data_IF_161114515076
#
_entry.id   IF_161114515076
#
_cell.length_a   1.000
_cell.length_b   1.000
_cell.length_c   1.000
_cell.angle_alpha   90.00
_cell.angle_beta   90.00
_cell.angle_gamma   90.00
#
_symmetry.space_group_name_H-M   'P 1'
#
loop_
_entity.id
_entity.type
_entity.pdbx_description
1 polymer ?
#
# COMPACT_ATOMS: atom_id res chain seq x y z
N UNK A 1 2.14 5.37 -12.29
CA UNK A 1 1.56 6.08 -13.25
C UNK A 1 0.31 6.76 -13.11
N UNK A 2 0.18 8.24 -13.10
CA UNK A 2 -1.20 9.12 -12.96
C UNK A 2 -2.32 8.27 -13.24
N UNK A 3 -3.40 8.64 -12.38
CA UNK A 3 -4.93 8.61 -12.96
C UNK A 3 -5.67 9.05 -14.73
N UNK A 4 -4.96 10.07 -14.95
CA UNK A 4 -4.94 10.81 -16.05
C UNK A 4 -4.54 9.87 -17.04
N UNK A 5 -3.64 9.56 -17.06
CA UNK A 5 -2.38 8.19 -18.22
C UNK A 5 -3.41 7.13 -18.61
N UNK A 6 -4.44 6.20 -17.69
CA UNK A 6 -4.73 5.42 -17.53
C UNK A 6 -5.73 5.22 -19.36
N UNK A 7 -6.63 5.72 -19.77
CA UNK A 7 -7.56 6.20 -20.79
C UNK A 7 -6.58 6.15 -22.06
N UNK A 8 -5.56 6.53 -21.94
CA UNK A 8 -4.61 6.15 -23.35
C UNK A 8 -4.02 4.91 -23.08
N UNK A 9 -3.50 4.63 -21.97
CA UNK A 9 -3.28 3.29 -22.14
C UNK A 9 -3.94 1.91 -22.37
N UNK A 10 -5.24 2.16 -21.95
CA UNK A 10 -6.15 0.96 -21.89
C UNK A 10 -6.97 1.16 -23.58
N UNK A 11 -6.55 2.12 -24.47
CA UNK A 11 -7.05 2.10 -25.48
C UNK A 11 -6.26 1.95 -26.67
N UNK A 12 -4.94 1.94 -26.06
CA UNK A 12 -3.86 2.22 -27.36
C UNK A 12 -2.65 1.36 -26.75
N UNK A 13 -2.62 0.26 -27.02
CA UNK A 13 -1.19 -0.84 -26.67
C UNK A 13 -0.24 -0.01 -27.69
N UNK A 14 0.06 0.45 -28.56
CA UNK A 14 1.10 1.37 -28.43
C UNK A 14 1.57 2.46 -27.74
N UNK A 15 0.85 3.09 -27.38
CA UNK A 15 0.84 4.14 -26.10
C UNK A 15 1.48 3.23 -25.22
N UNK A 16 1.55 2.28 -24.27
CA UNK A 16 1.68 1.47 -23.02
C UNK A 16 2.92 1.06 -24.13
N UNK A 17 3.20 0.68 -24.82
CA UNK A 17 4.67 0.27 -24.81
C UNK A 17 5.61 1.41 -24.99
N UNK A 18 5.37 2.43 -25.92
CA UNK A 18 5.87 3.75 -25.68
C UNK A 18 6.05 3.97 -24.02
N UNK A 19 5.28 3.95 -23.25
CA UNK A 19 5.39 4.12 -21.54
C UNK A 19 6.21 3.29 -21.26
N UNK A 20 6.73 2.08 -21.56
CA UNK A 20 7.29 0.97 -21.07
C UNK A 20 8.91 0.96 -21.49
N UNK A 21 8.87 1.79 -23.18
CA UNK A 21 10.57 2.07 -23.68
C UNK A 21 10.86 2.73 -22.57
N UNK A 22 10.15 4.07 -22.71
CA UNK A 22 10.76 5.39 -21.94
C UNK A 22 10.71 5.11 -20.25
N UNK A 23 10.13 4.57 -19.54
CA UNK A 23 9.73 4.65 -18.35
C UNK A 23 10.37 3.63 -17.56
N UNK A 24 10.91 2.28 -18.05
CA UNK A 24 11.18 1.29 -17.44
C UNK A 24 12.43 0.52 -18.16
N UNK A 25 12.16 0.41 -19.12
CA UNK A 25 13.32 -0.24 -20.06
C UNK A 25 14.86 0.16 -20.28
N UNK A 26 14.80 1.91 -19.73
CA UNK A 26 15.94 2.54 -19.69
C UNK A 26 16.75 2.02 -17.60
N UNK A 27 16.12 1.83 -17.61
CA UNK A 27 16.28 1.68 -15.90
C UNK A 27 16.52 -0.09 -15.55
N UNK A 28 16.18 -0.35 -15.79
CA UNK A 28 16.07 -2.20 -15.77
C UNK A 28 17.47 -2.35 -16.05
N UNK A 29 18.28 -3.62 -15.63
CA UNK A 29 18.08 -4.12 -14.25
C UNK A 29 18.97 -2.90 -13.54
N UNK A 30 19.62 -1.80 -13.78
CA UNK A 30 20.40 -1.21 -12.79
C UNK A 30 19.23 -0.46 -11.98
N UNK A 31 17.91 -0.38 -11.68
CA UNK A 31 16.72 -0.34 -10.84
C UNK A 31 16.06 -1.74 -10.48
N UNK A 32 15.93 -1.82 -9.59
CA UNK A 32 15.26 -3.24 -9.14
C UNK A 32 13.77 -2.87 -9.36
N UNK A 33 13.09 -2.65 -10.60
CA UNK A 33 11.98 -2.51 -10.72
C UNK A 33 10.95 -3.80 -10.66
N UNK A 34 10.34 -3.98 -9.56
CA UNK A 34 9.38 -5.16 -8.99
C UNK A 34 7.90 -5.21 -9.30
N UNK A 35 7.32 -3.83 -9.08
CA UNK A 35 6.24 -3.60 -9.69
C UNK A 35 5.68 -2.50 -10.61
N UNK A 36 4.93 -2.23 -11.53
CA UNK A 36 4.28 -1.20 -11.88
C UNK A 36 2.93 -1.09 -11.24
N UNK A 37 2.41 0.49 -10.41
CA UNK A 37 1.19 0.56 -10.47
C UNK A 37 0.59 1.29 -11.57
N UNK A 38 -0.62 1.45 -12.01
CA UNK A 38 -1.49 1.61 -12.76
C UNK A 38 -2.72 2.28 -12.04
N UNK A 39 -2.33 3.90 -11.61
CA UNK A 39 -3.30 4.33 -10.86
C UNK A 39 -3.06 4.12 -9.33
N UNK A 40 -3.30 5.56 -8.62
CA UNK A 40 -3.92 4.93 -7.38
C UNK A 40 -5.21 5.31 -6.69
N UNK A 41 -5.70 4.93 -5.90
CA UNK A 41 -6.93 5.38 -5.65
C UNK A 41 -8.31 6.00 -6.07
N UNK A 42 -8.39 5.52 -7.56
CA UNK A 42 -9.36 5.85 -8.79
C UNK A 42 -10.70 5.46 -8.39
N UNK A 43 -10.89 4.80 -7.34
CA UNK A 43 -12.34 4.11 -7.46
C UNK A 43 -13.35 5.23 -5.93
N UNK A 44 -11.94 6.00 -5.10
CA UNK A 44 -12.32 7.18 -4.46
C UNK A 44 -13.08 8.06 -5.19
N UNK A 45 -12.58 8.60 -6.33
CA UNK A 45 -13.38 9.38 -7.29
C UNK A 45 -14.44 9.76 -7.80
N UNK A 46 -15.49 9.75 -7.69
CA UNK A 46 -16.84 9.65 -8.97
C UNK A 46 -16.52 10.29 -9.94
N UNK A 47 -16.00 11.35 -9.71
CA UNK A 47 -15.50 12.13 -11.04
C UNK A 47 -15.08 11.07 -12.13
N UNK A 48 -14.12 10.57 -11.84
CA UNK A 48 -13.07 9.66 -12.90
C UNK A 48 -14.02 8.33 -12.68
N UNK A 49 -15.50 7.98 -12.67
CA UNK A 49 -16.02 6.89 -13.12
C UNK A 49 -16.07 6.34 -14.18
N UNK A 50 -16.25 7.27 -15.18
CA UNK A 50 -15.74 6.91 -16.88
C UNK A 50 -14.34 5.93 -17.01
N UNK A 51 -13.00 6.04 -16.35
CA UNK A 51 -11.96 5.69 -16.31
C UNK A 51 -12.09 4.54 -15.17
N UNK A 52 -12.96 4.08 -14.50
CA UNK A 52 -12.91 2.88 -13.40
C UNK A 52 -12.58 1.66 -14.42
N UNK A 53 -13.61 1.43 -15.54
CA UNK A 53 -13.45 0.35 -16.71
C UNK A 53 -12.17 -0.06 -17.43
N UNK A 54 -11.28 1.14 -17.25
CA UNK A 54 -10.41 1.27 -18.00
C UNK A 54 -9.35 0.63 -17.74
N UNK A 55 -9.03 0.84 -16.11
CA UNK A 55 -7.90 0.16 -15.31
C UNK A 55 -7.28 -1.23 -15.75
N UNK A 56 -8.39 -2.04 -16.01
CA UNK A 56 -7.95 -3.24 -16.13
C UNK A 56 -7.40 -3.24 -17.73
N UNK A 57 -7.81 -3.10 -18.57
CA UNK A 57 -7.47 -2.95 -20.07
C UNK A 57 -5.81 -2.35 -20.15
N UNK A 58 -5.69 -0.74 -19.12
CA UNK A 58 -4.55 -0.58 -19.43
C UNK A 58 -3.62 -1.11 -18.60
N UNK A 59 -3.93 -1.92 -17.53
CA UNK A 59 -2.73 -3.03 -16.74
C UNK A 59 -2.51 -4.19 -17.70
N UNK A 60 -3.36 -4.79 -18.56
CA UNK A 60 -3.10 -5.83 -19.51
C UNK A 60 -2.44 -4.99 -21.02
N UNK A 61 -2.56 -4.17 -20.98
CA UNK A 61 -1.79 -3.27 -22.44
C UNK A 61 -0.24 -3.26 -21.38
N UNK A 62 -0.21 -2.43 -20.52
CA UNK A 62 1.25 -2.60 -19.81
C UNK A 62 2.02 -3.74 -19.51
N UNK A 63 1.44 -4.92 -19.03
CA UNK A 63 1.76 -6.61 -18.89
C UNK A 63 2.14 -7.23 -20.21
N UNK A 64 1.60 -6.76 -21.54
CA UNK A 64 2.17 -7.22 -22.51
C UNK A 64 3.23 -6.89 -23.27
N UNK A 65 3.24 -5.57 -22.97
CA UNK A 65 4.36 -4.70 -23.48
C UNK A 65 5.50 -4.92 -22.68
N UNK A 66 5.63 -5.61 -21.33
CA UNK A 66 6.64 -5.88 -20.02
C UNK A 66 6.79 -6.81 -21.20
N UNK A 67 5.86 -7.68 -21.11
CA UNK A 67 6.38 -9.29 -22.09
C UNK A 67 7.43 -9.28 -23.28
N UNK A 68 6.66 -8.03 -24.45
CA UNK A 68 7.41 -7.97 -25.49
C UNK A 68 9.09 -7.06 -25.49
N UNK A 69 9.14 -6.80 -24.42
CA UNK A 69 10.49 -6.16 -23.69
C UNK A 69 11.58 -7.03 -22.96
N UNK A 70 10.91 -8.65 -22.81
CA UNK A 70 11.76 -9.30 -22.43
C UNK A 70 11.47 -8.98 -20.60
N UNK A 71 10.48 -8.05 -20.19
CA UNK A 71 10.95 -7.87 -18.48
C UNK A 71 9.48 -8.84 -17.94
N UNK A 72 9.39 -9.68 -18.26
CA UNK A 72 8.13 -10.39 -17.43
C UNK A 72 8.47 -10.88 -16.23
N UNK A 73 9.65 -10.61 -15.20
CA UNK A 73 9.40 -10.64 -13.93
C UNK A 73 9.11 -8.92 -12.89
N UNK A 74 8.38 -8.08 -13.74
CA UNK A 74 8.13 -7.08 -13.43
C UNK A 74 6.57 -7.28 -13.32
N UNK A 75 5.92 -7.05 -12.14
CA UNK A 75 4.36 -7.71 -12.19
C UNK A 75 4.25 -6.41 -12.46
N UNK A 76 2.32 -6.16 -12.97
CA UNK A 76 1.50 -4.74 -12.82
C UNK A 76 0.75 -5.19 -11.96
N UNK A 77 -0.06 -3.91 -11.44
CA UNK A 77 -1.43 -3.94 -10.50
C UNK A 77 -1.92 -2.51 -10.46
N UNK A 78 -2.92 -2.33 -9.36
CA UNK A 78 -2.89 -0.76 -8.84
C UNK A 78 -3.65 -1.05 -7.82
N UNK A 79 -3.18 0.48 -6.94
CA UNK A 79 -3.74 0.57 -5.48
C UNK A 79 -5.14 1.12 -5.21
N UNK A 80 -5.67 0.51 -4.38
CA UNK A 80 -7.06 0.52 -4.29
C UNK A 80 -7.17 1.36 -2.86
N UNK A 81 -8.29 2.40 -2.45
CA UNK A 81 -8.75 2.82 -1.41
C UNK A 81 -9.33 1.49 -0.33
N UNK A 82 -8.90 1.80 0.76
CA UNK A 82 -9.78 0.78 1.79
C UNK A 82 -11.49 1.25 1.73
N UNK A 83 -11.88 2.56 0.95
CA UNK A 83 -13.65 2.81 0.93
C UNK A 83 -13.95 1.96 -0.01
N UNK A 84 -13.74 1.26 -0.76
CA UNK A 84 -13.64 0.44 -2.03
C UNK A 84 -14.63 -0.78 -1.47
N UNK A 85 -14.62 -1.20 -0.47
CA UNK A 85 -15.89 -1.62 0.81
C UNK A 85 -16.94 -0.99 1.10
N UNK A 86 -18.26 -1.64 0.63
CA UNK A 86 -19.14 -1.45 1.47
C UNK A 86 -19.40 -2.15 2.69
N UNK A 87 -18.91 -3.06 3.12
CA UNK A 87 -18.96 -3.62 4.18
C UNK A 87 -17.84 -4.06 4.77
N UNK A 88 -17.14 -3.22 6.20
CA UNK A 88 -16.21 -4.17 6.02
C UNK A 88 -16.27 -4.61 7.94
N UNK A 89 -17.19 -4.70 8.41
CA UNK A 89 -17.30 -5.33 9.30
C UNK A 89 -18.86 -5.96 9.82
N UNK A 90 -18.70 -7.07 10.58
CA UNK A 90 -17.88 -7.78 11.16
C UNK A 90 -16.73 -8.27 9.82
N UNK A 91 -15.47 -8.78 9.68
CA UNK A 91 -14.44 -9.38 8.88
C UNK A 91 -15.07 -9.51 7.36
N UNK A 92 -15.33 -10.87 8.71
CA UNK A 92 -15.78 -11.98 8.06
C UNK A 92 -16.91 -11.64 6.59
N UNK A 93 -17.98 -10.88 6.90
CA UNK A 93 -18.88 -9.88 5.87
C UNK A 93 -18.23 -8.99 4.88
N UNK A 94 -17.11 -8.56 5.16
CA UNK A 94 -16.45 -7.51 3.79
C UNK A 94 -16.77 -8.13 2.37
N UNK A 95 -17.31 -7.00 1.66
CA UNK A 95 -17.86 -7.17 0.64
C UNK A 95 -17.73 -5.60 -0.28
N UNK A 96 -16.81 -5.74 -2.11
CA UNK A 96 -16.98 -4.33 -2.01
C UNK A 96 -18.23 -3.61 -2.67
N UNK A 97 -17.86 -2.35 -2.97
CA UNK A 97 -18.95 -1.69 -3.33
C UNK A 97 -20.05 -2.19 -4.72
N UNK A 98 -21.54 -2.54 -4.65
CA UNK A 98 -21.67 -2.62 -5.59
C UNK A 98 -21.46 -2.39 -7.52
N UNK A 99 -21.23 -0.73 -7.13
CA UNK A 99 -21.04 0.19 -8.56
C UNK A 99 -19.60 -0.64 -8.58
N UNK A 100 -18.78 -1.47 -8.06
CA UNK A 100 -17.59 -1.84 -8.84
C UNK A 100 -16.83 -3.20 -8.67
N UNK A 101 -17.70 -4.10 -7.97
CA UNK A 101 -17.33 -4.97 -7.47
C UNK A 101 -17.79 -6.21 -8.97
N UNK A 102 -18.91 -6.33 -9.75
CA UNK A 102 -18.48 -7.14 -10.73
C UNK A 102 -17.74 -6.87 -11.84
N UNK A 103 -17.82 -4.98 -12.34
CA UNK A 103 -17.20 -4.29 -13.31
C UNK A 103 -16.01 -4.00 -12.96
N UNK A 104 -15.58 -3.89 -12.29
CA UNK A 104 -13.87 -3.44 -12.01
C UNK A 104 -13.62 -5.20 -11.54
N UNK A 105 -13.76 -5.32 -9.97
CA UNK A 105 -12.57 -5.85 -9.02
C UNK A 105 -12.47 -6.94 -9.02
N UNK A 106 -13.97 -7.79 -9.99
CA UNK A 106 -13.97 -9.11 -10.58
C UNK A 106 -12.91 -9.81 -11.34
N UNK A 107 -12.97 -8.82 -12.81
CA UNK A 107 -12.04 -8.62 -14.10
C UNK A 107 -10.81 -8.36 -13.60
N UNK A 108 -10.54 -7.27 -11.72
CA UNK A 108 -8.65 -7.12 -11.56
C UNK A 108 -8.38 -8.41 -11.17
N UNK A 109 -9.23 -9.13 -10.11
CA UNK A 109 -8.89 -9.83 -9.00
C UNK A 109 -8.12 -11.40 -10.53
N UNK A 110 -9.31 -11.58 -11.51
CA UNK A 110 -9.13 -12.23 -12.06
C UNK A 110 -7.54 -12.66 -12.82
N UNK A 111 -7.15 -11.09 -13.41
CA UNK A 111 -5.66 -10.85 -13.91
C UNK A 111 -4.90 -11.17 -13.02
N UNK A 112 -5.08 -10.47 -11.66
CA UNK A 112 -3.89 -11.04 -10.71
C UNK A 112 -3.82 -12.66 -9.97
N UNK A 113 -4.67 -13.32 -10.24
CA UNK A 113 -4.69 -14.56 -9.65
C UNK A 113 -4.09 -15.00 -11.01
N UNK A 114 -4.75 -15.00 -12.08
CA UNK A 114 -3.27 -15.48 -13.24
C UNK A 114 -1.91 -14.88 -13.50
N UNK A 115 -1.63 -14.21 -12.75
CA UNK A 115 -0.52 -13.18 -12.50
C UNK A 115 0.61 -13.53 -11.46
N UNK A 116 -0.42 -13.62 -10.50
CA UNK A 116 0.56 -14.49 -8.95
C UNK A 116 0.70 -12.96 -8.75
N UNK A 117 -0.25 -12.12 -8.78
CA UNK A 117 0.08 -10.43 -8.57
C UNK A 117 -0.59 -10.39 -7.26
N UNK A 118 -0.34 -9.36 -6.72
CA UNK A 118 -0.59 -8.44 -5.28
C UNK A 118 -1.87 -7.91 -5.71
N UNK A 119 -3.32 -7.67 -4.92
CA UNK A 119 -3.99 -6.76 -4.96
C UNK A 119 -3.34 -5.61 -3.56
N UNK A 120 -3.04 -4.21 -3.95
CA UNK A 120 -2.60 -3.33 -3.69
C UNK A 120 -3.70 -2.53 -2.79
N UNK A 121 -3.40 -2.12 -1.30
CA UNK A 121 -4.06 -1.30 -0.68
C UNK A 121 -4.23 -0.23 0.10
N UNK A 122 -4.69 1.02 0.16
CA UNK A 122 -4.07 2.35 0.87
C UNK A 122 -4.96 1.60 1.87
N UNK A 123 -4.91 1.70 3.27
CA UNK A 123 -4.92 1.49 4.42
C UNK A 123 -4.72 1.85 5.53
N UNK A 124 -5.68 2.53 6.50
CA UNK A 124 -5.43 3.77 7.28
C UNK A 124 -5.95 3.25 8.72
N UNK A 125 -5.04 2.53 9.50
CA UNK A 125 -6.47 2.14 10.88
C UNK A 125 -6.28 3.87 11.36
N UNK A 126 -5.46 4.71 11.12
CA UNK A 126 -6.05 6.01 11.64
C UNK A 126 -7.36 6.79 11.14
N UNK A 127 -7.61 6.56 9.89
CA UNK A 127 -9.20 7.09 9.96
C UNK A 127 -10.26 6.19 10.27
N UNK A 128 -10.39 4.60 10.05
CA UNK A 128 -11.00 4.07 10.69
C UNK A 128 -11.18 4.26 12.73
N UNK A 129 -10.16 4.19 12.92
CA UNK A 129 -10.39 5.03 14.57
C UNK A 129 -10.89 6.55 14.82
N UNK A 130 -10.26 7.49 13.96
CA UNK A 130 -10.06 8.94 13.98
C UNK A 130 -12.03 8.85 13.94
N UNK A 131 -12.66 8.52 13.47
CA UNK A 131 -13.79 9.25 12.50
C UNK A 131 -15.16 7.47 13.34
N UNK A 132 -14.32 6.93 14.13
CA UNK A 132 -15.29 6.16 15.06
C UNK A 132 -14.79 5.71 16.43
N UNK A 133 -14.17 6.85 17.11
CA UNK A 133 -13.19 6.63 18.10
C UNK A 133 -14.07 6.33 19.51
N UNK A 134 -15.50 6.60 19.96
CA UNK A 134 -16.04 6.42 20.87
C UNK A 134 -16.60 5.09 20.95
N UNK A 135 -16.35 4.25 20.19
CA UNK A 135 -16.30 2.72 19.63
C UNK A 135 -14.82 1.97 19.70
N UNK A 136 -14.13 2.72 18.63
CA UNK A 136 -12.87 1.79 18.74
C UNK A 136 -12.01 2.11 19.43
N UNK A 137 -11.43 1.26 20.64
CA UNK A 137 -9.85 2.13 21.63
C UNK A 137 -8.80 2.43 20.65
N UNK A 138 -8.07 3.08 21.40
CA UNK A 138 -6.90 3.71 20.72
C UNK A 138 -5.57 2.65 21.12
N UNK A 139 -5.78 2.08 21.33
CA UNK A 139 -4.85 0.63 21.62
C UNK A 139 -4.94 -0.08 20.55
N UNK A 140 -6.61 -0.34 19.97
CA UNK A 140 -6.66 -1.63 19.55
C UNK A 140 -6.31 -0.78 17.64
N UNK A 141 -6.46 0.20 17.59
CA UNK A 141 -5.44 1.15 16.65
C UNK A 141 -4.26 1.15 16.13
N UNK A 142 -3.53 1.64 17.83
CA UNK A 142 -1.79 1.49 17.70
C UNK A 142 -1.17 0.21 17.78
N UNK A 143 -2.08 -0.79 17.53
CA UNK A 143 -1.10 -2.56 18.30
C UNK A 143 -0.66 -2.45 19.78
N UNK A 144 -1.18 -1.46 20.79
CA UNK A 144 -0.77 -1.53 22.02
C UNK A 144 -1.34 -2.58 22.72
N UNK A 145 -2.21 -3.29 22.17
CA UNK A 145 -3.06 -4.11 22.73
C UNK A 145 -2.94 -5.60 22.54
N UNK A 146 -2.52 -6.61 23.58
CA UNK A 146 -2.08 -7.95 23.75
C UNK A 146 -3.41 -8.74 24.03
N UNK A 147 -4.40 -8.34 23.85
CA UNK A 147 -6.01 -9.14 24.07
C UNK A 147 -6.78 -8.93 23.16
N UNK A 148 -7.86 -9.86 22.05
CA UNK A 148 -8.61 -9.43 21.50
C UNK A 148 -9.34 -9.05 22.10
N UNK A 149 -10.17 -7.66 20.71
CA UNK A 149 -10.62 -6.83 21.20
C UNK A 149 -12.19 -7.07 20.70
N UNK A 150 -12.45 -7.95 19.64
CA UNK A 150 -13.37 -8.02 19.15
C UNK A 150 -13.39 -9.25 17.94
N UNK A 151 -14.62 -10.79 18.34
CA UNK A 151 -14.42 -11.75 17.50
C UNK A 151 -15.56 -11.79 16.88
N UNK A 152 -15.28 -13.05 15.42
CA UNK A 152 -15.51 -12.65 14.40
C UNK A 152 -16.16 -13.98 14.44
N UNK A 153 -16.73 -15.15 14.14
CA UNK A 153 -16.73 -16.56 14.52
C UNK A 153 -15.50 -17.02 15.42
N UNK A 154 -14.75 -17.73 14.74
CA UNK A 154 -13.52 -18.23 15.59
C UNK A 154 -12.12 -17.43 15.07
N UNK A 155 -12.64 -16.10 14.89
CA UNK A 155 -11.33 -15.00 14.55
C UNK A 155 -11.51 -14.03 15.66
N UNK A 156 -10.22 -14.19 16.73
CA UNK A 156 -10.08 -13.07 17.45
C UNK A 156 -9.34 -11.56 16.78
N UNK A 157 -9.23 -10.55 17.10
CA UNK A 157 -8.50 -9.60 16.43
C UNK A 157 -8.23 -8.63 17.80
N UNK A 158 -7.05 -8.22 17.38
CA UNK A 158 -5.99 -7.77 18.52
C UNK A 158 -5.60 -6.62 18.20
N UNK A 159 -5.62 -5.55 16.92
CA UNK A 159 -5.53 -4.98 16.42
C UNK A 159 -6.79 -4.59 15.08
N UNK A 160 -6.61 -3.44 14.83
CA UNK A 160 -7.61 -2.69 13.66
C UNK A 160 -7.09 -2.98 12.18
N UNK A 161 -5.77 -2.92 11.91
CA UNK A 161 -5.04 -3.51 10.84
C UNK A 161 -5.68 -5.02 10.37
N UNK A 162 -5.67 -6.05 10.98
CA UNK A 162 -5.19 -6.97 11.01
C UNK A 162 -7.32 -7.31 10.02
N UNK A 163 -8.01 -6.69 11.35
CA UNK A 163 -9.32 -6.43 10.99
C UNK A 163 -9.81 -6.01 9.33
N UNK A 164 -9.24 -4.98 9.25
CA UNK A 164 -9.23 -4.30 7.73
C UNK A 164 -8.81 -4.99 6.91
N UNK A 165 -7.56 -5.88 6.62
CA UNK A 165 -7.15 -6.90 5.93
C UNK A 165 -7.93 -7.81 5.90
N UNK A 166 -8.34 -8.65 6.97
CA UNK A 166 -9.60 -9.94 6.43
C UNK A 166 -10.85 -9.15 6.37
N UNK A 167 -11.28 -8.07 6.53
CA UNK A 167 -12.47 -7.76 5.58
C UNK A 167 -12.39 -7.62 4.25
N UNK A 168 -10.97 -6.99 3.92
CA UNK A 168 -10.74 -7.52 1.98
C UNK A 168 -10.30 -8.32 1.43
N UNK A 169 -9.82 -9.58 2.50
CA UNK A 169 -10.34 -10.54 2.03
C UNK A 169 -11.24 -11.42 1.98
N UNK A 170 -12.18 -11.35 2.59
CA UNK A 170 -13.22 -11.67 2.56
C UNK A 170 -13.90 -11.04 1.40
N UNK A 171 -14.38 -9.81 1.16
CA UNK A 171 -14.79 -9.32 0.07
C UNK A 171 -14.26 -9.80 -1.44
N UNK A 172 -12.95 -10.39 -1.27
CA UNK A 172 -11.75 -10.86 -2.43
C UNK A 172 -12.58 -12.47 -2.93
N UNK A 173 -12.96 -13.09 -1.87
CA UNK A 173 -13.85 -14.16 -1.46
C UNK A 173 -15.34 -14.63 -2.11
N UNK A 174 -15.44 -13.40 -1.55
CA UNK A 174 -17.56 -13.17 -1.90
C UNK A 174 -17.54 -12.77 -3.90
N UNK A 175 -16.38 -12.50 -4.18
CA UNK A 175 -16.07 -12.23 -6.09
C UNK A 175 -15.77 -13.51 -6.39
N UNK A 176 -15.20 -14.62 -5.81
CA UNK A 176 -14.52 -15.80 -6.39
C UNK A 176 -12.75 -15.61 -5.86
N UNK A 177 -12.65 -14.99 -5.35
CA UNK A 177 -10.86 -15.00 -5.39
C UNK A 177 -10.00 -14.98 -4.32
N UNK A 178 -10.56 -15.64 -3.08
CA UNK A 178 -10.02 -15.68 -1.71
C UNK A 178 -8.46 -15.94 -1.70
N UNK A 179 -7.59 -16.01 -2.85
CA UNK A 179 -6.22 -16.84 -2.95
C UNK A 179 -5.17 -15.72 -3.58
N UNK A 180 -5.97 -14.43 -3.44
CA UNK A 180 -5.34 -13.59 -4.48
C UNK A 180 -4.75 -12.77 -3.04
N UNK A 181 -3.29 -12.61 -3.19
CA UNK A 181 -2.06 -11.95 -2.13
C UNK A 181 -2.87 -10.48 -2.13
N UNK A 182 -2.58 -9.60 -0.89
CA UNK A 182 -2.58 -8.43 -0.78
C UNK A 182 -1.05 -8.02 -0.21
N UNK A 183 -1.12 -7.00 -0.44
CA UNK A 183 -0.34 -6.21 -0.07
C UNK A 183 -0.42 -4.78 0.28
N UNK A 184 0.11 -4.22 1.37
CA UNK A 184 -0.35 -2.54 1.59
C UNK A 184 0.52 -1.40 0.83
N UNK A 185 0.05 -0.99 0.22
CA UNK A 185 0.29 0.24 -0.94
C UNK A 185 1.18 1.49 0.06
N UNK A 186 -0.17 1.68 1.21
CA UNK A 186 0.21 2.82 1.85
C UNK A 186 -0.65 2.39 3.66
N UNK A 187 -0.04 3.07 4.40
CA UNK A 187 -0.30 3.05 5.99
C UNK A 187 0.56 3.94 6.57
N UNK A 188 -0.36 3.89 7.78
CA UNK A 188 0.69 5.21 8.36
C UNK A 188 -0.31 5.95 9.52
N UNK A 189 -0.02 6.68 10.81
CA UNK A 189 0.05 7.88 11.35
C UNK A 189 0.42 9.02 11.28
N UNK A 190 -0.53 10.17 11.28
CA UNK A 190 -0.06 11.74 10.98
C UNK A 190 0.60 11.73 12.14
N UNK A 191 1.56 12.80 12.30
CA UNK A 191 2.42 13.23 13.37
C UNK A 191 1.81 14.59 14.07
N UNK A 192 1.03 15.51 13.39
CA UNK A 192 0.34 16.45 13.82
C UNK A 192 -0.62 16.68 13.34
N UNK A 193 -1.92 17.49 13.16
CA UNK A 193 -2.94 17.80 12.60
C UNK A 193 -3.69 18.70 13.04
N UNK A 194 -5.29 19.32 12.52
CA UNK A 194 -5.48 20.08 13.11
C UNK A 194 -6.53 19.89 14.44
N UNK A 195 -6.85 20.78 15.17
CA UNK A 195 -7.80 20.42 16.52
C UNK A 195 -8.85 19.26 16.23
N UNK A 196 -9.74 19.35 15.11
CA UNK A 196 -10.42 18.27 15.05
C UNK A 196 -9.76 16.91 13.74
N UNK A 197 -8.67 16.37 13.79
CA UNK A 197 -8.51 15.43 13.69
C UNK A 197 -7.58 14.30 14.59
N UNK A 198 -8.77 14.41 15.60
CA UNK A 198 -8.32 13.56 16.43
C UNK A 198 -7.23 12.32 16.61
N UNK A 199 -6.30 12.38 17.58
CA UNK A 199 -4.99 10.98 17.29
C UNK A 199 -4.32 12.19 16.70
N UNK A 200 -3.57 12.05 15.93
CA UNK A 200 -2.79 12.64 15.45
C UNK A 200 -1.96 13.59 16.14
N UNK A 201 -0.96 13.31 16.66
CA UNK A 201 0.32 13.13 17.22
C UNK A 201 1.57 12.87 17.06
N UNK A 202 2.42 13.13 17.25
CA UNK A 202 3.98 12.50 17.25
C UNK A 202 4.12 11.42 18.02
N UNK A 203 3.58 11.29 18.88
CA UNK A 203 3.51 9.79 19.70
C UNK A 203 2.72 8.76 19.50
N UNK A 204 1.25 8.84 19.29
CA UNK A 204 0.84 7.78 18.47
C UNK A 204 1.12 7.66 16.92
N UNK A 205 1.72 8.76 15.99
CA UNK A 205 2.81 8.08 15.04
C UNK A 205 3.75 7.38 15.28
N UNK A 206 5.09 7.72 16.23
CA UNK A 206 5.57 6.77 16.70
C UNK A 206 5.64 5.49 17.09
N UNK A 207 3.90 5.45 17.99
CA UNK A 207 3.81 3.82 18.41
C UNK A 207 3.57 3.01 17.24
N UNK A 208 2.85 4.09 16.31
CA UNK A 208 1.70 2.97 15.45
C UNK A 208 2.95 2.92 14.66
N UNK A 209 3.58 2.79 13.91
CA UNK A 209 4.53 3.11 12.62
C UNK A 209 5.67 1.81 13.62
N UNK A 210 6.06 2.16 14.59
CA UNK A 210 6.81 1.36 15.58
C UNK A 210 6.13 -0.62 15.37
N UNK A 211 5.05 0.03 16.08
CA UNK A 211 4.08 -1.47 16.50
C UNK A 211 3.86 -2.59 14.82
N UNK A 212 3.32 -1.70 13.66
CA UNK A 212 3.21 -1.60 12.67
C UNK A 212 4.82 -2.74 11.89
N UNK A 213 5.85 -2.14 12.42
CA UNK A 213 7.19 -3.07 11.98
C UNK A 213 6.93 -3.87 13.03
N UNK A 214 6.98 -3.96 13.74
CA UNK A 214 7.32 -4.83 14.91
C UNK A 214 6.45 -6.19 14.80
N UNK A 215 4.97 -5.70 14.23
CA UNK A 215 3.92 -6.56 13.44
C UNK A 215 4.26 -7.39 12.24
N UNK A 216 4.76 -6.78 11.25
CA UNK A 216 4.99 -7.08 9.85
C UNK A 216 5.91 -8.15 9.75
N UNK A 217 7.60 -7.75 10.25
CA UNK A 217 8.47 -8.52 10.61
C UNK A 217 8.25 -9.64 11.87
N UNK A 218 7.39 -9.88 12.50
CA UNK A 218 7.75 -10.91 13.43
C UNK A 218 8.25 -12.09 12.44
N UNK A 219 8.43 -12.50 13.92
CA UNK A 219 8.71 -14.37 13.46
C UNK A 219 8.39 -14.96 14.50
N UNK A 220 7.82 -15.95 14.19
CA UNK A 220 7.04 -16.65 12.44
C UNK A 220 6.20 -15.15 12.06
N UNK A 221 6.07 -15.32 10.91
CA UNK A 221 5.37 -14.32 10.42
C UNK A 221 3.89 -14.92 10.68
N UNK A 222 3.62 -13.79 11.92
CA UNK A 222 1.69 -14.15 11.81
C UNK A 222 0.90 -14.20 11.17
N UNK A 223 1.21 -13.10 10.14
CA UNK A 223 -0.41 -13.19 9.30
C UNK A 223 -1.43 -12.26 10.00
N UNK A 224 -2.72 -12.35 9.17
CA UNK A 224 -3.83 -11.63 9.98
C UNK A 224 -4.74 -12.75 10.11
N UNK A 225 -6.04 -13.03 11.49
CA UNK A 225 -6.05 -14.34 11.91
C UNK A 225 -7.05 -15.27 10.62
N UNK A 226 -7.03 -14.73 9.60
CA UNK A 226 -8.00 -15.20 8.27
C UNK A 226 -7.06 -15.89 7.49
N UNK A 227 -5.55 -15.13 7.89
CA UNK A 227 -4.72 -15.76 6.74
C UNK A 227 -3.33 -15.82 7.87
N UNK A 228 -3.73 -16.66 8.50
CA UNK A 228 -1.98 -17.02 8.86
C UNK A 228 -0.98 -17.32 8.65
N UNK A 229 0.13 -16.79 9.22
CA UNK A 229 1.72 -17.03 7.90
C UNK A 229 1.64 -16.73 7.56
N UNK A 230 0.90 -15.89 6.60
CA UNK A 230 1.00 -14.90 5.36
C UNK A 230 1.39 -13.87 5.10
N UNK A 231 2.82 -13.73 4.98
CA UNK A 231 3.47 -12.20 5.14
C UNK A 231 2.35 -11.30 3.94
N UNK A 232 2.49 -10.32 4.55
CA UNK A 232 2.19 -9.59 3.80
C UNK A 232 3.25 -7.99 3.61
N UNK A 233 3.73 -7.26 2.03
CA UNK A 233 4.19 -6.93 1.88
C UNK A 233 3.85 -5.28 2.14
N UNK A 234 4.52 -4.28 3.18
CA UNK A 234 4.21 -3.09 3.73
C UNK A 234 4.45 -2.08 3.16
N UNK A 235 4.22 -0.79 3.32
CA UNK A 235 4.49 0.40 2.29
C UNK A 235 4.32 1.84 3.59
N UNK A 236 5.37 2.29 4.48
CA UNK A 236 5.04 3.21 5.29
C UNK A 236 4.55 4.45 4.60
N UNK A 237 3.37 5.03 4.63
CA UNK A 237 2.95 6.38 3.97
C UNK A 237 3.67 7.26 5.15
N UNK A 238 4.50 8.40 5.03
CA UNK A 238 5.14 8.67 4.04
C UNK A 238 6.72 8.58 4.35
N UNK A 239 7.47 8.84 3.74
CA UNK A 239 9.23 8.75 4.01
C UNK A 239 9.54 10.20 4.19
N UNK A 240 8.68 11.21 4.06
CA UNK A 240 9.25 12.50 4.05
C UNK A 240 7.99 13.17 4.56
N UNK A 241 7.52 14.42 5.43
CA UNK A 241 6.35 15.21 5.86
C UNK A 241 6.42 15.53 4.12
N UNK A 242 5.57 16.13 3.87
CA UNK A 242 5.14 16.85 2.19
C UNK A 242 4.82 18.82 2.88
N UNK A 243 5.42 18.94 3.24
CA UNK A 243 5.32 20.33 3.96
C UNK A 243 4.47 21.29 3.11
N UNK A 244 4.30 20.96 1.52
CA UNK A 244 3.63 21.71 0.31
C UNK A 244 2.59 21.13 -0.12
N UNK A 245 1.88 20.11 0.38
CA UNK A 245 0.22 19.78 0.17
C UNK A 245 -0.60 20.19 0.88
N UNK A 246 -1.73 20.53 -0.38
CA UNK A 246 -2.94 21.32 0.41
C UNK A 246 -3.47 20.10 1.28
N UNK A 247 -4.79 20.91 1.74
CA UNK A 247 -5.69 20.31 2.66
C UNK A 247 -5.39 20.21 4.11
N UNK A 248 -5.82 19.49 4.91
CA UNK A 248 -5.86 19.60 6.46
C UNK A 248 -4.09 19.43 6.75
N UNK A 249 -3.59 19.82 7.86
CA UNK A 249 -2.81 19.90 8.88
C UNK A 249 -2.30 18.35 8.59
N UNK A 250 -2.63 17.23 8.73
CA UNK A 250 -2.30 16.08 8.75
C UNK A 250 -1.95 15.71 7.43
N UNK A 251 -2.63 15.84 6.36
CA UNK A 251 -1.53 15.74 5.10
C UNK A 251 -0.37 16.01 4.48
N UNK A 252 0.38 16.77 5.37
CA UNK A 252 1.33 17.35 5.72
C UNK A 252 2.90 16.55 6.59
N UNK A 253 2.13 15.83 7.26
CA UNK A 253 2.78 15.18 8.37
C UNK A 253 2.66 13.72 8.90
N UNK A 254 2.65 13.32 7.60
CA UNK A 254 2.95 11.48 7.47
C UNK A 254 4.09 11.02 7.45
N UNK A 255 5.35 11.78 7.39
CA UNK A 255 6.80 11.15 7.10
C UNK A 255 7.18 10.83 8.24
N UNK A 256 8.37 10.34 8.21
CA UNK A 256 9.07 9.62 9.50
C UNK A 256 10.10 10.35 9.38
N UNK A 257 10.70 11.71 8.35
CA UNK A 257 11.46 12.16 8.25
C UNK A 257 10.98 14.03 7.69
N UNK A 258 11.50 14.40 8.16
CA UNK A 258 11.36 16.24 7.82
C UNK A 258 11.67 15.98 6.52
N UNK A 259 11.54 17.30 5.65
CA UNK A 259 12.53 17.10 4.47
C UNK A 259 14.05 17.76 4.47
N UNK A 260 14.26 18.36 5.64
CA UNK A 260 15.86 18.65 5.35
C UNK A 260 16.32 16.72 5.93
N UNK A 261 15.77 15.63 6.00
CA UNK A 261 16.39 14.11 6.46
C UNK A 261 16.37 14.23 7.76
N UNK A 262 15.61 15.24 8.97
CA UNK A 262 15.89 14.65 9.80
C UNK A 262 14.83 13.97 10.32
N UNK A 263 14.72 13.11 11.73
CA UNK A 263 14.38 12.34 11.85
C UNK A 263 12.83 13.15 12.72
N UNK A 264 11.17 12.68 12.12
CA UNK A 264 10.78 13.37 12.90
C UNK A 264 10.18 13.10 14.63
N UNK A 265 10.59 11.13 14.34
CA UNK A 265 10.46 10.62 15.62
C UNK A 265 11.58 8.80 15.29
N UNK A 266 12.37 8.86 16.34
CA UNK A 266 12.86 7.32 16.41
C UNK A 266 12.13 6.56 15.66
N UNK A 267 12.62 5.32 14.98
CA UNK A 267 11.64 4.17 14.28
C UNK A 267 13.00 3.05 14.31
N UNK A 268 12.96 1.70 14.96
CA UNK A 268 13.81 0.67 14.70
C UNK A 268 13.00 -0.09 13.63
N UNK A 269 13.64 -0.03 12.54
CA UNK A 269 12.85 -1.08 11.14
C UNK A 269 14.25 -2.36 11.28
N UNK A 270 15.73 -1.89 11.96
CA UNK A 270 16.47 -3.37 11.91
C UNK A 270 16.27 -3.98 12.99
N UNK A 271 15.82 -4.20 14.41
CA UNK A 271 15.97 -4.52 15.33
C UNK A 271 14.89 -6.13 15.14
N UNK A 272 13.69 -6.27 14.14
CA UNK A 272 12.84 -6.96 14.07
C UNK A 272 13.37 -7.89 12.79
N UNK A 273 14.57 -7.73 12.32
CA UNK A 273 14.86 -8.22 11.32
C UNK A 273 16.52 -9.30 12.11
N UNK A 274 16.88 -9.02 12.85
CA UNK A 274 17.86 -10.10 13.79
C UNK A 274 17.07 -11.79 14.38
N UNK A 275 16.18 -11.97 13.61
CA UNK A 275 15.53 -13.44 14.28
C UNK A 275 16.18 -14.43 12.88
N UNK A 276 16.80 -15.02 13.03
CA UNK A 276 17.76 -15.94 12.18
C UNK A 276 16.65 -17.04 11.78
N UNK A 277 16.24 -17.34 10.67
CA UNK A 277 15.28 -18.01 10.26
C UNK A 277 16.46 -20.17 10.02
N UNK A 278 16.56 -20.70 10.69
CA UNK A 278 16.78 -21.66 10.60
C UNK A 278 15.66 -22.91 9.80
N UNK A 279 15.88 -23.11 8.75
CA UNK A 279 15.51 -23.93 7.58
C UNK A 279 15.40 -24.15 6.36
N UNK A 280 15.55 -24.90 5.55
CA UNK A 280 16.02 -25.33 4.26
C UNK A 280 14.94 -24.69 3.36
N UNK A 281 15.31 -23.93 2.42
CA UNK A 281 14.20 -23.96 1.26
C UNK A 281 12.69 -22.82 1.02
N UNK A 282 13.25 -21.42 1.10
CA UNK A 282 12.40 -20.71 0.56
C UNK A 282 13.28 -19.11 0.62
N UNK A 283 12.91 -19.12 -0.84
CA UNK A 283 13.83 -17.54 -1.07
C UNK A 283 13.85 -16.63 -0.41
N UNK A 284 14.89 -15.90 0.02
CA UNK A 284 15.18 -15.17 1.25
C UNK A 284 15.12 -13.81 0.20
N UNK A 285 13.72 -13.19 -0.42
CA UNK A 285 14.30 -11.82 -0.70
C UNK A 285 14.70 -10.52 0.25
N UNK A 286 15.78 -10.50 0.16
CA UNK A 286 17.03 -9.04 0.72
C UNK A 286 15.69 -8.14 1.22
N UNK A 287 15.80 -7.78 2.36
CA UNK A 287 15.74 -6.32 2.87
C UNK A 287 16.80 -5.72 2.35
N UNK A 288 16.94 -4.58 1.62
CA UNK A 288 17.69 -3.50 1.11
C UNK A 288 17.97 -2.67 2.18
N UNK A 289 19.18 -3.07 3.11
CA UNK A 289 19.85 -2.39 4.27
C UNK A 289 20.21 -0.81 3.62
N UNK A 290 19.42 -0.10 4.33
CA UNK A 290 20.01 1.49 4.10
C UNK A 290 21.58 1.29 4.31
N UNK A 291 22.59 1.36 3.29
CA UNK A 291 24.12 1.74 3.43
C UNK A 291 24.57 3.28 3.09
N UNK A 292 25.20 3.79 4.35
CA UNK A 292 25.97 4.95 4.03
C UNK A 292 26.72 4.73 2.82
N UNK A 293 26.17 5.62 1.86
CA UNK A 293 27.27 5.81 0.47
C UNK A 293 27.34 7.26 0.49
N UNK A 294 28.64 7.86 1.10
CA UNK A 294 28.73 9.14 0.63
C UNK A 294 29.27 9.10 -0.51
N UNK A 295 28.31 9.66 -1.16
CA UNK A 295 28.20 10.57 -2.71
C UNK A 295 28.57 11.70 -2.32
N UNK A 296 30.13 12.03 -2.81
CA UNK A 296 30.78 13.17 -3.26
C UNK A 296 30.44 13.35 -4.73
N UNK A 297 29.62 13.94 -5.19
CA UNK A 297 29.05 14.58 -6.55
C UNK A 297 27.90 15.64 -6.50
N UNK A 298 28.20 16.67 -7.23
CA UNK A 298 27.58 17.72 -7.48
C UNK A 298 26.31 17.11 -8.15
N UNK A 299 25.22 17.74 -7.78
CA UNK A 299 24.05 17.87 -8.44
C UNK A 299 23.83 18.68 -9.28
N UNK A 300 24.07 17.98 -10.87
CA UNK A 300 23.41 18.95 -12.15
C UNK A 300 22.00 19.09 -12.18
N UNK A 301 21.73 20.74 -11.77
CA UNK A 301 20.27 20.58 -11.68
C UNK A 301 19.44 20.76 -13.11
N UNK A 302 18.52 19.97 -13.48
CA UNK A 302 17.90 20.51 -14.86
C UNK A 302 16.92 20.42 -14.57
N UNK A 303 16.21 21.45 -14.91
CA UNK A 303 14.45 22.46 -14.61
C UNK A 303 13.88 21.28 -15.10
N UNK A 304 13.00 20.54 -14.11
CA UNK A 304 12.04 19.75 -14.40
C UNK A 304 10.80 21.36 -13.97
N UNK A 305 9.63 21.10 -15.31
CA UNK A 305 8.17 22.06 -15.08
C UNK A 305 7.35 20.83 -14.35
N UNK A 306 7.10 21.92 -13.39
CA UNK A 306 6.04 21.63 -11.93
C UNK A 306 4.89 20.98 -13.16
N UNK A 307 4.59 19.49 -12.90
CA UNK A 307 3.01 19.05 -13.34
C UNK A 307 2.77 17.49 -11.98
N UNK A 308 2.29 17.90 -11.27
CA UNK A 308 1.62 16.54 -10.50
C UNK A 308 2.28 15.72 -10.13
N UNK A 309 2.85 15.49 -9.21
CA UNK A 309 3.96 13.95 -8.53
C UNK A 309 3.52 13.77 -7.25
N UNK A 310 2.53 13.58 -6.77
CA UNK A 310 2.07 12.91 -5.59
C UNK A 310 3.59 12.16 -5.30
N UNK A 311 4.33 12.35 -4.31
CA UNK A 311 5.40 11.48 -4.24
C UNK A 311 5.56 10.57 -3.15
N UNK A 312 5.24 9.28 -4.52
CA UNK A 312 5.26 8.09 -3.62
C UNK A 312 6.98 7.23 -3.40
N UNK A 313 7.35 7.78 -2.28
CA UNK A 313 8.14 8.03 -1.35
C UNK A 313 7.70 7.17 -0.24
N UNK A 314 6.93 6.03 -0.79
CA UNK A 314 6.75 5.16 0.85
C UNK A 314 8.29 4.19 1.02
N UNK A 315 8.12 3.89 2.69
CA UNK A 315 9.16 3.26 3.03
C UNK A 315 8.64 1.37 2.79
N UNK A 316 9.23 0.86 2.33
CA UNK A 316 8.61 -0.67 2.37
C UNK A 316 9.22 -1.86 3.42
N UNK A 317 8.94 -1.73 4.31
CA UNK A 317 9.26 -3.14 5.55
C UNK A 317 8.75 -4.51 4.88
#
# INVERSE_FOLDING_TARGET
MGNDEIPALAKDASAADAWVAANVVPYYPATNIVYIMVGNELFADQTLAATWLQVVPAIQNIHDSLQNHSLSAIRVSTAVEYSILAVSFPPSKGSFRPDVAASVMTPLLKYLDSTDSYLFVNVYPYFGWSTNSQYIPLDYALFTRNTTFTTDGQYGYANLLDAQLDAMAAAMATVGYPNVRIAISETGWPSVGDSNELGASRSNAQTYNQNLVTHILSSPTRGTPMRPGIFVPTFIFALYNENAKPGATSERNWGLLYPDGTAVYPIDIKSASSATPGGPGGETQGVAGLTENTCDGKPSVLPMSASFFGSLFNLRI
#
